data_IF_632862466204
#
_entry.id   IF_632862466204
#
_cell.length_a   1.000
_cell.length_b   1.000
_cell.length_c   1.000
_cell.angle_alpha   90.00
_cell.angle_beta   90.00
_cell.angle_gamma   90.00
#
_symmetry.space_group_name_H-M   'P 1'
#
loop_
_entity.id
_entity.type
_entity.pdbx_description
1 polymer ?
#
# COMPACT_ATOMS: atom_id res chain seq x y z
N UNK A 1 -14.23 -9.56 -37.98
CA UNK A 1 -13.07 -10.18 -37.14
C UNK A 1 -13.74 -10.84 -35.89
N UNK A 2 -13.82 -12.14 -35.97
CA UNK A 2 -14.43 -12.59 -34.45
C UNK A 2 -13.78 -12.23 -33.27
N UNK A 3 -14.30 -12.15 -32.28
CA UNK A 3 -13.05 -12.79 -30.98
C UNK A 3 -13.64 -13.18 -30.21
N UNK A 4 -12.80 -14.54 -30.14
CA UNK A 4 -12.77 -15.18 -29.72
C UNK A 4 -12.88 -15.37 -28.25
N UNK A 5 -14.10 -15.34 -27.07
CA UNK A 5 -13.81 -14.90 -25.45
C UNK A 5 -13.64 -16.80 -25.37
N UNK A 6 -12.09 -16.89 -24.19
CA UNK A 6 -12.21 -18.25 -23.54
C UNK A 6 -12.66 -17.76 -21.80
N UNK A 7 -13.67 -18.69 -21.55
CA UNK A 7 -14.00 -18.52 -20.60
C UNK A 7 -13.58 -19.73 -19.64
N UNK A 8 -12.97 -19.77 -18.85
CA UNK A 8 -12.26 -20.26 -17.95
C UNK A 8 -13.61 -21.14 -16.41
N UNK A 9 -13.58 -21.83 -16.69
CA UNK A 9 -14.55 -22.89 -15.65
C UNK A 9 -13.65 -22.94 -14.75
N UNK A 10 -13.71 -23.50 -13.90
CA UNK A 10 -12.99 -24.02 -12.57
C UNK A 10 -13.99 -24.87 -11.96
N UNK A 11 -13.24 -26.38 -11.88
CA UNK A 11 -14.42 -27.17 -11.33
C UNK A 11 -14.96 -27.59 -10.01
N UNK A 12 -14.43 -26.86 -9.43
CA UNK A 12 -15.18 -27.45 -7.62
C UNK A 12 -15.26 -25.77 -7.10
N UNK A 13 -16.32 -24.99 -7.63
CA UNK A 13 -17.31 -24.12 -6.93
C UNK A 13 -16.95 -23.57 -5.46
N UNK A 14 -15.81 -23.02 -5.63
CA UNK A 14 -14.47 -22.82 -4.00
C UNK A 14 -13.91 -21.41 -4.58
N UNK A 15 -14.37 -20.34 -4.57
CA UNK A 15 -13.92 -18.95 -5.00
C UNK A 15 -13.29 -18.76 -3.14
N UNK A 16 -11.43 -18.16 -3.77
CA UNK A 16 -10.85 -17.98 -2.63
C UNK A 16 -11.49 -16.36 -2.09
N UNK A 17 -11.22 -16.11 -0.83
CA UNK A 17 -12.17 -15.10 -0.20
C UNK A 17 -11.23 -14.30 -0.20
N UNK A 18 -10.34 -13.82 -1.51
CA UNK A 18 -9.02 -12.59 -1.67
C UNK A 18 -9.11 -12.49 -3.21
N UNK A 19 -8.86 -11.06 -2.98
CA UNK A 19 -8.84 -10.27 -3.99
C UNK A 19 -9.91 -10.58 -5.56
N UNK A 20 -10.60 -9.40 -5.28
CA UNK A 20 -11.45 -8.82 -6.54
C UNK A 20 -10.62 -7.41 -5.92
N UNK A 21 -9.49 -7.05 -6.34
CA UNK A 21 -8.77 -5.96 -6.64
C UNK A 21 -8.49 -5.70 -8.39
N UNK A 22 -9.48 -4.65 -8.93
CA UNK A 22 -9.64 -4.64 -10.09
C UNK A 22 -8.43 -3.28 -10.05
N UNK A 23 -7.20 -3.53 -10.95
CA UNK A 23 -6.50 -2.93 -10.98
C UNK A 23 -6.77 -2.19 -12.25
N UNK A 24 -6.69 -0.65 -12.54
CA UNK A 24 -6.99 0.52 -13.51
C UNK A 24 -5.35 0.54 -13.86
N UNK A 25 -4.99 -0.03 -14.68
CA UNK A 25 -3.55 0.87 -15.37
C UNK A 25 -3.98 1.96 -15.86
N UNK A 26 -3.51 2.90 -16.16
CA UNK A 26 -3.79 4.07 -16.95
C UNK A 26 -2.34 4.70 -17.30
N UNK A 27 -1.77 4.94 -18.55
CA UNK A 27 -0.72 5.26 -18.70
C UNK A 27 -0.55 6.65 -19.10
N UNK A 28 -0.60 7.40 -18.68
CA UNK A 28 0.09 8.64 -18.23
C UNK A 28 1.02 9.24 -18.61
N UNK A 29 1.17 10.51 -19.23
CA UNK A 29 2.41 10.92 -20.20
C UNK A 29 3.43 11.37 -18.96
N UNK A 30 5.05 11.52 -19.50
CA UNK A 30 5.71 11.73 -18.50
C UNK A 30 5.75 12.94 -18.48
N UNK A 31 6.19 13.83 -17.37
CA UNK A 31 6.81 14.83 -16.82
C UNK A 31 7.54 15.01 -15.80
N UNK A 32 8.99 15.32 -16.24
CA UNK A 32 10.20 15.59 -15.92
C UNK A 32 10.28 16.43 -14.73
N UNK A 33 10.41 16.11 -13.14
CA UNK A 33 10.68 17.19 -12.41
C UNK A 33 11.85 16.36 -11.42
N UNK A 34 13.41 17.62 -12.04
CA UNK A 34 14.20 17.58 -11.00
C UNK A 34 14.82 17.48 -9.78
N UNK A 35 15.42 16.43 -9.17
CA UNK A 35 15.44 16.57 -7.87
C UNK A 35 16.76 17.54 -7.27
N UNK A 36 16.86 17.92 -6.45
CA UNK A 36 17.65 18.35 -5.15
C UNK A 36 17.97 17.78 -4.35
N UNK A 37 19.02 17.35 -4.49
CA UNK A 37 19.64 16.55 -2.90
C UNK A 37 20.45 17.57 -2.30
N UNK A 38 20.12 18.15 -0.78
CA UNK A 38 21.35 18.72 -0.05
C UNK A 38 21.85 18.15 1.39
N UNK A 39 22.71 18.06 1.12
CA UNK A 39 23.93 16.92 2.44
C UNK A 39 24.60 17.26 2.60
N UNK A 40 24.87 17.64 4.65
CA UNK A 40 25.85 18.40 5.16
C UNK A 40 25.57 19.80 5.70
N UNK A 41 25.67 19.56 7.10
CA UNK A 41 26.98 19.90 7.64
C UNK A 41 27.09 19.69 9.34
N UNK A 42 28.23 19.17 9.65
CA UNK A 42 28.60 18.78 11.28
C UNK A 42 28.63 20.14 12.11
N UNK A 43 28.21 20.31 13.68
CA UNK A 43 29.38 20.46 14.14
C UNK A 43 28.95 20.28 15.92
N UNK A 44 30.24 20.18 16.41
CA UNK A 44 29.68 19.14 18.30
C UNK A 44 29.82 20.32 19.05
N UNK A 45 29.64 19.74 20.23
CA UNK A 45 30.01 20.27 21.65
C UNK A 45 29.23 19.50 22.31
N UNK A 46 29.78 18.22 23.17
CA UNK A 46 30.95 17.84 24.25
C UNK A 46 30.13 18.26 25.46
N UNK A 47 29.83 18.02 26.16
CA UNK A 47 29.66 18.68 27.91
C UNK A 47 29.19 16.70 28.51
N UNK A 48 30.92 16.18 28.92
CA UNK A 48 31.53 15.56 30.08
C UNK A 48 29.98 14.80 31.33
N UNK A 49 29.78 13.62 31.01
CA UNK A 49 30.04 12.65 32.69
C UNK A 49 28.98 13.27 33.78
N UNK A 50 28.44 11.92 34.07
CA UNK A 50 29.10 11.07 35.59
C UNK A 50 27.29 9.82 35.34
N UNK A 51 28.36 8.63 35.48
CA UNK A 51 29.27 7.46 36.09
C UNK A 51 27.76 7.35 37.54
N UNK A 52 27.32 6.00 37.12
CA UNK A 52 27.47 4.38 37.66
C UNK A 52 26.83 3.54 37.61
N UNK A 53 27.53 2.22 36.58
CA UNK A 53 27.71 1.09 37.22
C UNK A 53 26.29 0.37 37.32
N UNK A 54 26.47 -1.75 36.78
CA UNK A 54 26.30 -2.53 36.59
C UNK A 54 26.47 -3.05 35.75
N UNK A 55 27.94 -3.74 36.06
CA UNK A 55 28.10 -5.46 35.57
C UNK A 55 27.55 -5.87 34.17
N UNK A 56 28.92 -5.89 33.09
CA UNK A 56 29.34 -7.24 32.97
C UNK A 56 27.93 -8.75 32.61
N UNK A 57 27.76 -8.84 31.31
CA UNK A 57 27.89 -10.37 31.08
C UNK A 57 28.12 -9.81 28.94
N UNK A 58 29.28 -9.92 28.42
CA UNK A 58 29.77 -10.01 27.62
C UNK A 58 29.95 -11.49 27.09
N UNK A 59 28.78 -11.95 25.91
CA UNK A 59 28.68 -13.10 25.18
C UNK A 59 28.98 -12.63 23.95
N UNK A 60 30.64 -12.90 23.62
CA UNK A 60 31.41 -13.05 22.08
C UNK A 60 30.38 -13.88 21.63
N UNK A 61 29.89 -13.78 20.52
CA UNK A 61 29.87 -14.51 19.21
C UNK A 61 30.62 -14.12 18.01
N UNK A 62 31.54 -14.39 18.00
CA UNK A 62 32.31 -14.52 16.16
C UNK A 62 31.86 -15.79 15.78
N UNK A 63 30.63 -15.14 14.59
CA UNK A 63 30.79 -16.30 13.60
C UNK A 63 30.86 -15.71 12.07
N UNK A 64 32.02 -15.97 12.03
CA UNK A 64 32.78 -15.82 10.50
C UNK A 64 32.32 -16.17 9.62
N UNK A 65 31.99 -14.81 9.22
CA UNK A 65 31.06 -14.41 7.58
C UNK A 65 32.00 -15.11 6.40
N UNK A 66 31.47 -16.25 6.47
CA UNK A 66 32.03 -17.07 5.24
C UNK A 66 31.27 -16.19 3.87
N UNK A 67 32.04 -15.74 3.34
CA UNK A 67 32.26 -14.74 1.90
C UNK A 67 31.91 -16.06 1.02
N UNK A 68 30.72 -16.63 0.51
CA UNK A 68 30.47 -17.39 -0.41
C UNK A 68 30.04 -16.33 -1.64
N UNK A 69 30.79 -16.12 -2.73
CA UNK A 69 30.31 -15.47 -3.60
C UNK A 69 29.37 -15.66 -4.31
N UNK A 70 28.42 -14.99 -4.54
CA UNK A 70 26.85 -15.40 -4.96
C UNK A 70 26.93 -14.99 -6.56
N UNK A 71 27.32 -15.57 -7.17
CA UNK A 71 27.17 -15.72 -8.73
C UNK A 71 26.37 -14.99 -8.73
N UNK A 72 26.17 -13.72 -9.53
CA UNK A 72 25.31 -12.47 -10.35
C UNK A 72 24.44 -13.25 -10.96
N UNK A 73 23.18 -14.04 -10.57
CA UNK A 73 21.79 -14.36 -11.30
C UNK A 73 21.60 -13.20 -11.66
N UNK A 74 21.56 -12.81 -13.21
CA UNK A 74 21.02 -11.53 -13.60
C UNK A 74 19.62 -11.43 -13.33
N UNK A 75 19.11 -10.59 -12.23
CA UNK A 75 17.74 -10.86 -11.89
C UNK A 75 16.95 -10.00 -13.02
N UNK A 76 16.24 -11.00 -13.45
CA UNK A 76 14.95 -10.07 -14.41
C UNK A 76 14.68 -9.47 -14.00
N UNK A 77 14.34 -7.59 -14.56
CA UNK A 77 13.94 -7.25 -13.90
C UNK A 77 12.37 -7.21 -13.20
N UNK A 78 11.99 -7.68 -11.98
CA UNK A 78 10.77 -7.40 -11.61
C UNK A 78 10.28 -5.98 -12.12
N UNK A 79 9.36 -5.46 -13.17
CA UNK A 79 8.91 -4.87 -13.61
C UNK A 79 7.35 -3.99 -12.64
N UNK A 80 8.15 -2.72 -11.97
CA UNK A 80 7.33 -2.32 -10.12
C UNK A 80 6.16 -2.22 -11.05
N UNK A 81 5.16 -2.19 -10.77
CA UNK A 81 3.99 -1.02 -10.93
C UNK A 81 3.12 -0.06 -9.81
N UNK A 82 2.80 1.07 -10.33
CA UNK A 82 2.14 2.14 -9.68
C UNK A 82 0.86 0.98 -9.58
N UNK A 83 0.13 1.73 -8.40
CA UNK A 83 -1.16 1.96 -7.88
C UNK A 83 -1.74 2.16 -7.32
N UNK A 84 -2.95 2.66 -7.18
CA UNK A 84 -3.57 3.50 -6.55
C UNK A 84 -5.21 2.83 -5.70
N UNK A 85 -5.87 2.76 -4.62
CA UNK A 85 -7.16 2.53 -4.92
C UNK A 85 -7.87 3.17 -3.88
N UNK A 86 -9.33 2.75 -3.61
CA UNK A 86 -10.06 3.41 -2.90
C UNK A 86 -10.68 2.26 -2.00
N UNK A 87 -10.50 2.42 -0.77
CA UNK A 87 -10.90 1.24 0.52
C UNK A 87 -12.57 1.78 1.29
N UNK A 88 -13.69 0.97 1.04
CA UNK A 88 -14.56 1.06 1.84
C UNK A 88 -14.59 -0.15 2.93
N UNK A 89 -14.37 0.10 4.24
CA UNK A 89 -14.32 -0.66 5.07
C UNK A 89 -15.77 -0.97 5.72
N UNK A 90 -15.70 -1.97 6.54
CA UNK A 90 -17.12 -3.21 6.42
C UNK A 90 -16.80 -3.07 8.10
N UNK A 91 -18.19 -3.85 8.63
CA UNK A 91 -18.45 -4.77 9.72
C UNK A 91 -17.40 -6.01 9.52
N UNK A 92 -17.37 -6.76 8.54
CA UNK A 92 -16.55 -7.82 8.85
C UNK A 92 -14.54 -7.47 8.19
N UNK A 93 -14.65 -6.25 8.55
CA UNK A 93 -13.01 -5.59 8.13
C UNK A 93 -12.51 -5.98 9.51
N UNK A 94 -10.65 -6.14 9.40
CA UNK A 94 -9.46 -6.68 10.33
C UNK A 94 -9.97 -5.77 11.48
N UNK A 95 -9.41 -4.15 10.82
CA UNK A 95 -9.61 -3.43 11.44
C UNK A 95 -10.57 -2.29 11.38
N UNK A 96 -11.35 -2.28 12.10
CA UNK A 96 -12.98 -1.63 12.04
C UNK A 96 -13.00 0.37 12.20
N UNK A 97 -11.36 0.37 12.32
CA UNK A 97 -11.24 1.80 12.49
C UNK A 97 -10.54 2.72 11.25
N UNK A 98 -10.50 3.96 10.76
CA UNK A 98 -10.18 4.65 9.86
C UNK A 98 -9.48 5.97 10.37
N UNK A 99 -9.19 6.97 9.53
CA UNK A 99 -9.02 8.02 9.66
C UNK A 99 -10.07 9.18 9.77
N UNK A 100 -11.51 9.28 9.14
CA UNK A 100 -12.49 9.79 9.54
C UNK A 100 -13.57 9.03 10.64
N UNK A 101 -13.14 7.28 10.94
CA UNK A 101 -14.05 6.81 11.76
C UNK A 101 -13.23 6.73 13.01
N UNK A 102 -12.30 7.17 14.02
CA UNK A 102 -11.35 6.69 15.05
C UNK A 102 -12.07 5.50 15.55
N UNK A 103 -13.26 5.89 15.92
CA UNK A 103 -13.88 4.63 17.18
C UNK A 103 -14.40 4.00 16.20
N UNK A 104 -14.60 3.92 14.86
CA UNK A 104 -14.95 2.82 14.59
C UNK A 104 -16.75 2.48 14.25
N UNK A 105 -17.62 3.00 14.77
CA UNK A 105 -19.05 2.77 14.67
C UNK A 105 -19.59 2.46 13.53
N UNK A 106 -19.23 3.46 12.28
CA UNK A 106 -19.79 3.73 11.36
C UNK A 106 -19.41 2.26 10.38
N UNK A 107 -17.62 1.98 10.45
CA UNK A 107 -17.61 1.14 9.94
C UNK A 107 -18.23 -0.29 10.54
N UNK A 108 -18.88 -0.32 11.89
CA UNK A 108 -19.05 -1.77 12.48
C UNK A 108 -20.67 -1.89 11.79
N UNK A 109 -21.18 -0.84 11.92
CA UNK A 109 -22.54 -0.76 11.39
C UNK A 109 -22.46 -0.62 9.88
N UNK A 110 -21.99 -0.49 8.91
CA UNK A 110 -21.68 -0.74 7.70
C UNK A 110 -21.74 -2.33 7.09
N UNK A 111 -22.81 -2.60 6.63
CA UNK A 111 -22.70 -3.93 5.71
C UNK A 111 -21.94 -4.51 4.72
N UNK A 112 -21.69 -5.86 4.14
CA UNK A 112 -20.45 -6.28 3.40
C UNK A 112 -21.04 -5.37 1.83
N UNK A 113 -22.43 -5.67 1.97
CA UNK A 113 -22.97 -5.35 0.65
C UNK A 113 -23.17 -4.22 0.51
N UNK A 114 -23.67 -3.62 1.58
CA UNK A 114 -23.89 -1.61 1.38
C UNK A 114 -22.13 -1.26 1.71
N UNK A 115 -21.20 -1.45 1.58
CA UNK A 115 -19.72 -1.48 1.14
C UNK A 115 -19.25 -1.53 -0.20
N UNK A 116 -19.90 -2.84 -0.97
CA UNK A 116 -20.03 -3.16 -2.15
C UNK A 116 -21.09 -2.43 -2.89
N UNK A 117 -22.11 -1.93 -2.73
CA UNK A 117 -22.78 -0.96 -3.20
C UNK A 117 -22.14 0.87 -3.24
N UNK A 118 -21.90 0.99 -2.05
CA UNK A 118 -21.04 2.51 -1.84
C UNK A 118 -20.01 2.12 -3.34
N UNK A 119 -19.12 0.89 -3.27
CA UNK A 119 -17.94 1.07 -4.22
C UNK A 119 -18.45 1.13 -5.68
N UNK A 120 -19.89 0.62 -5.89
CA UNK A 120 -20.51 0.38 -6.79
C UNK A 120 -21.01 1.88 -7.58
N UNK A 121 -21.15 2.51 -6.65
CA UNK A 121 -22.06 3.91 -6.98
C UNK A 121 -20.62 4.40 -7.47
N UNK A 122 -20.06 5.03 -6.69
CA UNK A 122 -18.22 5.71 -6.60
C UNK A 122 -17.71 5.19 -8.02
N UNK A 123 -17.70 3.82 -8.51
CA UNK A 123 -17.33 2.92 -9.68
C UNK A 123 -18.11 4.00 -10.96
N UNK A 124 -18.83 3.68 -10.58
CA UNK A 124 -20.17 4.64 -11.82
C UNK A 124 -19.87 5.84 -12.05
N UNK A 125 -19.45 7.10 -11.08
CA UNK A 125 -19.66 8.25 -10.66
C UNK A 125 -17.63 8.53 -11.70
N UNK A 126 -16.56 7.39 -11.32
CA UNK A 126 -15.45 7.93 -11.63
C UNK A 126 -16.10 7.43 -13.47
N UNK A 127 -16.39 6.37 -13.69
CA UNK A 127 -16.60 6.03 -14.76
C UNK A 127 -16.93 6.67 -15.59
N UNK A 128 -18.21 7.70 -15.43
CA UNK A 128 -19.18 8.60 -15.95
C UNK A 128 -18.16 10.18 -16.08
N UNK A 129 -16.84 10.33 -15.45
CA UNK A 129 -16.25 10.83 -15.22
C UNK A 129 -16.46 11.98 -14.24
N UNK A 130 -17.13 12.06 -13.56
CA UNK A 130 -18.20 12.84 -12.60
C UNK A 130 -17.40 13.57 -11.78
N UNK A 131 -16.01 12.61 -11.02
CA UNK A 131 -15.61 13.04 -10.42
C UNK A 131 -14.11 11.93 -10.89
N UNK A 132 -12.81 13.00 -10.36
CA UNK A 132 -11.50 12.17 -10.54
C UNK A 132 -11.55 10.80 -9.26
N UNK A 133 -10.35 9.89 -9.87
CA UNK A 133 -10.22 8.99 -8.98
C UNK A 133 -9.73 9.41 -7.75
N UNK A 134 -8.56 10.23 -8.00
CA UNK A 134 -8.07 10.92 -6.61
C UNK A 134 -8.48 11.57 -5.84
N UNK A 135 -9.52 12.29 -6.08
CA UNK A 135 -10.77 13.32 -4.94
C UNK A 135 -11.76 11.98 -4.49
N UNK A 136 -12.11 11.00 -5.45
CA UNK A 136 -12.94 9.79 -4.49
C UNK A 136 -12.14 9.69 -3.70
N UNK A 137 -10.97 8.82 -3.49
CA UNK A 137 -10.38 8.33 -3.02
C UNK A 137 -9.67 9.08 -1.51
N UNK A 138 -9.20 10.57 -1.71
CA UNK A 138 -8.78 11.29 -0.60
C UNK A 138 -10.40 11.44 -0.19
N UNK A 139 -11.54 11.26 0.07
CA UNK A 139 -13.39 11.75 -0.09
C UNK A 139 -13.63 10.84 0.78
N UNK A 140 -13.45 10.01 0.06
CA UNK A 140 -13.94 8.36 0.89
C UNK A 140 -13.80 7.59 1.12
N UNK A 141 -12.11 7.11 0.75
CA UNK A 141 -11.64 6.03 0.90
C UNK A 141 -11.21 5.98 2.58
N UNK A 142 -11.22 4.86 3.04
CA UNK A 142 -10.75 4.77 4.46
C UNK A 142 -9.90 4.06 4.96
N UNK A 143 -8.43 4.11 4.12
CA UNK A 143 -6.84 3.75 4.05
C UNK A 143 -6.41 5.41 4.13
N UNK A 144 -5.38 5.05 5.02
CA UNK A 144 -4.75 6.27 4.94
C UNK A 144 -3.78 6.65 3.68
N UNK A 145 -4.05 6.14 2.73
CA UNK A 145 -3.66 7.00 1.04
C UNK A 145 -4.55 7.90 0.59
N UNK A 146 -5.72 7.99 1.13
CA UNK A 146 -6.54 8.83 0.85
C UNK A 146 -5.65 10.27 0.95
N UNK A 147 -4.83 10.12 1.63
CA UNK A 147 -4.25 11.76 2.24
C UNK A 147 -3.73 11.92 0.62
N UNK A 148 -3.09 10.87 -0.31
CA UNK A 148 -2.40 10.63 -1.53
C UNK A 148 -3.08 10.81 -2.55
N UNK A 149 -4.57 10.78 -2.38
CA UNK A 149 -5.62 10.73 -3.53
C UNK A 149 -5.26 9.05 -3.98
N UNK A 150 -4.85 7.93 -2.85
CA UNK A 150 -4.77 6.95 -2.77
C UNK A 150 -3.80 5.99 -3.38
N UNK A 151 -2.73 6.73 -3.66
CA UNK A 151 -1.62 5.78 -4.03
C UNK A 151 -0.80 5.30 -3.17
N UNK A 152 -0.43 3.99 -3.46
CA UNK A 152 0.27 3.16 -2.74
C UNK A 152 1.85 3.28 -2.39
N UNK A 153 2.22 3.86 -3.21
CA UNK A 153 3.60 4.42 -3.72
C UNK A 153 4.43 3.10 -5.07
N UNK A 154 5.50 3.07 -4.51
CA UNK A 154 6.47 2.20 -5.30
C UNK A 154 7.39 1.35 -4.18
#
# INVERSE_FOLDING_TARGET
MKSTFHQIHWPNGQIPLYAHAFYGVSVGEKSICKSARIESERKRKNTSISSTDRSHVRHSHNLKHSNKKRTKMSSSSSEKVRASHILIKHQGSRRKASWKDPEGRVISATTRDDAVSQLKDLRVDIVSSKASFSDVASRYSDCSSAKRGGDLGL
#
